data_IF_265555150740
#
_entry.id   IF_265555150740
#
_cell.length_a   1.000
_cell.length_b   1.000
_cell.length_c   1.000
_cell.angle_alpha   90.00
_cell.angle_beta   90.00
_cell.angle_gamma   90.00
#
_symmetry.space_group_name_H-M   'P 1'
#
loop_
_entity.id
_entity.type
_entity.pdbx_description
1 polymer ?
#
# COMPACT_ATOMS: atom_id res chain seq x y z
N UNK A 1 -37.95 -112.69 28.48
CA UNK A 1 -39.06 -112.39 27.50
C UNK A 1 -37.81 -113.72 26.13
N UNK A 2 -36.39 -113.37 26.47
CA UNK A 2 -34.77 -113.92 25.47
C UNK A 2 -34.74 -115.54 26.50
N UNK A 3 -35.11 -115.39 27.91
CA UNK A 3 -34.43 -116.54 28.87
C UNK A 3 -36.02 -118.20 28.12
N UNK A 4 -36.86 -117.77 27.94
CA UNK A 4 -37.60 -118.63 27.69
C UNK A 4 -37.78 -119.09 26.08
N UNK A 5 -37.13 -118.67 25.29
CA UNK A 5 -36.79 -118.81 23.80
C UNK A 5 -35.47 -118.92 23.77
N UNK A 6 -34.33 -118.77 24.70
CA UNK A 6 -33.28 -119.62 24.95
C UNK A 6 -33.39 -121.11 25.61
N UNK A 7 -34.00 -121.02 26.29
CA UNK A 7 -34.75 -122.68 26.48
C UNK A 7 -35.37 -123.36 25.80
N UNK A 8 -36.34 -122.66 25.01
CA UNK A 8 -37.04 -122.94 24.08
C UNK A 8 -36.72 -124.52 23.10
N UNK A 9 -37.09 -125.52 23.01
CA UNK A 9 -36.64 -127.22 22.62
C UNK A 9 -36.81 -127.13 20.94
N UNK A 10 -35.44 -127.04 20.38
CA UNK A 10 -35.91 -127.16 19.02
C UNK A 10 -36.46 -127.85 18.18
N UNK A 11 -37.31 -128.00 17.27
CA UNK A 11 -37.96 -129.07 16.64
C UNK A 11 -37.04 -129.71 15.46
N UNK A 12 -36.51 -130.98 15.46
CA UNK A 12 -35.41 -131.43 14.72
C UNK A 12 -35.64 -130.79 13.10
N UNK A 13 -34.82 -130.64 12.60
CA UNK A 13 -34.64 -130.58 11.17
C UNK A 13 -35.10 -129.63 10.21
N UNK A 14 -35.80 -128.64 11.57
CA UNK A 14 -36.60 -127.23 11.12
C UNK A 14 -35.80 -126.07 11.80
N UNK A 15 -35.70 -124.65 11.90
CA UNK A 15 -35.20 -123.55 12.77
C UNK A 15 -36.11 -123.06 13.60
N UNK A 16 -37.20 -124.42 14.07
CA UNK A 16 -38.05 -123.67 14.88
C UNK A 16 -38.22 -124.38 16.16
N UNK A 17 -38.44 -123.83 17.37
CA UNK A 17 -38.60 -124.08 19.01
C UNK A 17 -40.22 -124.20 18.75
N UNK A 18 -40.02 -125.22 20.46
CA UNK A 18 -41.47 -125.22 21.41
C UNK A 18 -41.43 -124.71 22.37
N UNK A 19 -42.10 -123.43 22.36
CA UNK A 19 -42.26 -123.02 24.00
C UNK A 19 -43.77 -123.24 24.59
N UNK A 20 -43.76 -123.41 25.68
CA UNK A 20 -44.97 -123.44 26.72
C UNK A 20 -46.04 -122.41 26.07
N UNK A 21 -47.32 -122.26 25.87
CA UNK A 21 -48.17 -121.53 25.08
C UNK A 21 -48.68 -120.53 26.52
N UNK A 22 -48.87 -120.95 28.10
CA UNK A 22 -48.77 -120.48 29.20
C UNK A 22 -48.26 -119.56 29.34
N UNK A 23 -46.65 -119.54 29.51
CA UNK A 23 -45.57 -118.64 29.67
C UNK A 23 -45.59 -117.23 29.06
N UNK A 24 -45.80 -118.10 27.90
CA UNK A 24 -45.58 -117.06 26.50
C UNK A 24 -46.99 -116.06 26.35
N UNK A 25 -48.22 -116.30 26.89
CA UNK A 25 -49.54 -115.55 27.52
C UNK A 25 -49.22 -114.64 28.40
N UNK A 26 -48.64 -115.58 29.42
CA UNK A 26 -48.53 -114.73 30.44
C UNK A 26 -47.15 -113.83 30.56
N UNK A 27 -46.47 -114.05 29.74
CA UNK A 27 -45.25 -113.08 29.43
C UNK A 27 -46.33 -111.39 28.25
N UNK A 28 -46.92 -111.91 27.98
CA UNK A 28 -47.71 -110.96 26.74
C UNK A 28 -48.72 -110.19 27.27
N UNK A 29 -49.35 -110.93 28.64
CA UNK A 29 -50.00 -109.98 29.29
C UNK A 29 -49.16 -109.36 30.28
N UNK A 30 -47.84 -109.48 31.10
CA UNK A 30 -47.47 -109.06 31.42
C UNK A 30 -46.95 -107.82 30.65
N UNK A 31 -46.51 -107.97 29.54
CA UNK A 31 -46.08 -106.70 28.37
C UNK A 31 -47.47 -105.92 28.15
N UNK A 32 -48.62 -106.58 28.01
CA UNK A 32 -49.88 -105.90 27.63
C UNK A 32 -50.33 -105.08 28.65
N UNK A 33 -49.86 -105.38 30.08
CA UNK A 33 -50.18 -104.52 31.60
C UNK A 33 -49.08 -103.51 31.74
N UNK A 34 -47.57 -103.61 31.28
CA UNK A 34 -46.81 -102.52 31.51
C UNK A 34 -46.75 -101.41 30.41
N UNK A 35 -46.76 -101.74 29.19
CA UNK A 35 -46.91 -100.81 28.21
C UNK A 35 -47.47 -99.57 28.02
N UNK A 36 -48.64 -99.92 28.40
CA UNK A 36 -49.58 -98.72 28.61
C UNK A 36 -49.02 -97.98 29.76
N UNK A 37 -48.66 -97.86 30.46
CA UNK A 37 -47.88 -97.19 32.00
C UNK A 37 -46.55 -96.55 31.51
N UNK A 38 -45.77 -97.51 30.93
CA UNK A 38 -44.64 -97.07 30.39
C UNK A 38 -44.65 -95.52 28.97
N UNK A 39 -46.21 -96.11 28.55
CA UNK A 39 -46.23 -94.88 27.01
C UNK A 39 -46.27 -93.56 27.81
N UNK A 40 -47.77 -93.93 29.26
CA UNK A 40 -48.09 -92.51 29.98
C UNK A 40 -46.96 -91.66 30.15
N UNK A 41 -45.54 -92.64 31.53
CA UNK A 41 -44.74 -92.08 31.59
C UNK A 41 -43.72 -91.09 30.40
N UNK A 42 -43.91 -91.92 29.38
CA UNK A 42 -43.29 -91.36 28.20
C UNK A 42 -43.70 -89.98 27.58
N UNK A 43 -45.09 -89.95 27.79
CA UNK A 43 -45.86 -88.87 27.02
C UNK A 43 -45.54 -87.81 28.04
N UNK A 44 -45.50 -87.81 29.46
CA UNK A 44 -45.27 -87.19 30.55
C UNK A 44 -44.34 -86.13 30.32
N UNK A 45 -42.91 -87.40 29.92
CA UNK A 45 -41.58 -86.40 29.65
C UNK A 45 -41.78 -85.54 28.38
N UNK A 46 -42.49 -86.76 27.48
CA UNK A 46 -42.55 -85.83 26.06
C UNK A 46 -43.15 -84.23 26.07
N UNK A 47 -44.07 -84.12 27.20
CA UNK A 47 -44.99 -83.10 27.15
C UNK A 47 -44.22 -81.92 27.93
N UNK A 48 -43.70 -82.28 29.39
CA UNK A 48 -42.64 -81.79 29.73
C UNK A 48 -41.77 -81.02 28.97
N UNK A 49 -40.52 -81.69 28.42
CA UNK A 49 -40.07 -81.25 27.05
C UNK A 49 -40.59 -79.82 26.54
N UNK A 50 -41.72 -80.11 25.88
CA UNK A 50 -42.20 -79.35 25.20
C UNK A 50 -42.78 -77.97 26.17
N UNK A 51 -42.99 -78.49 27.10
CA UNK A 51 -43.28 -76.84 28.15
C UNK A 51 -41.75 -76.30 28.32
N UNK A 52 -40.95 -77.15 28.70
CA UNK A 52 -39.51 -76.31 28.96
C UNK A 52 -38.91 -76.14 27.67
N UNK A 53 -39.05 -76.19 26.39
CA UNK A 53 -38.66 -75.82 25.35
C UNK A 53 -38.62 -74.58 25.22
N UNK A 54 -40.43 -74.82 25.08
CA UNK A 54 -41.62 -73.01 24.84
C UNK A 54 -41.42 -71.81 26.04
N UNK A 55 -40.90 -72.86 26.90
CA UNK A 55 -40.77 -71.66 27.89
C UNK A 55 -39.16 -70.95 27.71
N UNK A 56 -37.96 -71.84 27.35
CA UNK A 56 -36.91 -71.35 27.35
C UNK A 56 -36.80 -70.73 25.93
N UNK A 57 -37.46 -70.93 24.93
CA UNK A 57 -37.55 -70.25 23.33
C UNK A 57 -37.86 -68.59 24.07
N UNK A 58 -39.61 -68.74 24.39
CA UNK A 58 -40.15 -67.35 25.48
C UNK A 58 -39.16 -66.37 26.01
N UNK A 59 -38.29 -67.05 26.59
CA UNK A 59 -37.18 -66.66 27.76
C UNK A 59 -36.70 -65.56 26.47
N UNK A 60 -35.71 -66.42 25.50
CA UNK A 60 -34.59 -66.40 24.95
C UNK A 60 -35.10 -64.95 23.80
N UNK A 61 -36.23 -65.36 23.07
CA UNK A 61 -36.81 -63.96 22.44
C UNK A 61 -37.49 -62.62 23.29
N UNK A 62 -37.30 -62.94 24.92
CA UNK A 62 -37.75 -61.66 25.57
C UNK A 62 -36.36 -61.26 25.86
N UNK A 63 -35.32 -61.76 26.31
CA UNK A 63 -33.83 -61.76 26.27
C UNK A 63 -33.52 -60.91 24.92
N UNK A 64 -33.73 -61.72 23.70
CA UNK A 64 -32.99 -61.00 22.84
C UNK A 64 -33.96 -59.60 22.64
N UNK A 65 -35.16 -59.42 22.26
CA UNK A 65 -36.26 -58.36 22.59
C UNK A 65 -35.78 -57.00 23.28
N UNK A 66 -34.99 -57.00 24.46
CA UNK A 66 -34.65 -56.62 25.62
C UNK A 66 -33.62 -55.69 25.11
N UNK A 67 -32.33 -56.88 24.99
CA UNK A 67 -31.20 -56.64 24.24
C UNK A 67 -31.43 -55.64 23.35
N UNK A 68 -31.88 -55.73 22.16
CA UNK A 68 -32.41 -55.05 20.71
C UNK A 68 -32.65 -53.78 21.33
N UNK A 69 -33.95 -53.61 22.07
CA UNK A 69 -34.05 -52.54 22.75
C UNK A 69 -33.25 -51.45 23.38
N UNK A 70 -32.38 -52.16 24.39
CA UNK A 70 -31.22 -51.52 25.19
C UNK A 70 -29.54 -51.03 24.04
N UNK A 71 -29.93 -51.45 22.80
CA UNK A 71 -28.67 -51.62 21.93
C UNK A 71 -29.17 -50.28 21.32
N UNK A 72 -30.50 -49.95 20.72
CA UNK A 72 -31.28 -48.97 19.79
C UNK A 72 -30.98 -47.97 20.73
N UNK A 73 -31.17 -47.66 21.87
CA UNK A 73 -31.15 -46.81 22.70
C UNK A 73 -29.68 -46.56 22.98
N UNK A 74 -29.11 -47.33 23.26
CA UNK A 74 -27.58 -46.56 23.54
C UNK A 74 -27.25 -46.27 22.22
N UNK A 75 -27.19 -46.69 21.28
CA UNK A 75 -26.83 -45.74 19.94
C UNK A 75 -27.73 -44.83 19.76
N UNK A 76 -29.07 -44.18 19.96
CA UNK A 76 -29.59 -43.10 19.42
C UNK A 76 -28.83 -42.39 20.73
N UNK A 77 -28.87 -42.44 21.94
CA UNK A 77 -27.81 -41.75 22.92
C UNK A 77 -26.47 -41.56 22.76
N UNK A 78 -25.82 -42.23 22.33
CA UNK A 78 -24.24 -42.30 22.10
C UNK A 78 -24.18 -41.07 19.93
N UNK A 79 -25.00 -40.96 19.37
CA UNK A 79 -25.43 -40.79 18.29
C UNK A 79 -25.75 -39.03 18.67
N UNK A 80 -26.94 -38.55 19.52
CA UNK A 80 -27.41 -37.62 20.12
C UNK A 80 -26.26 -36.46 21.37
N UNK A 81 -25.25 -37.75 21.99
CA UNK A 81 -23.79 -36.68 22.60
C UNK A 81 -22.69 -36.42 20.97
N UNK A 82 -22.69 -37.36 20.36
CA UNK A 82 -21.81 -36.55 18.82
C UNK A 82 -22.23 -35.63 18.62
N UNK A 83 -23.14 -35.81 18.22
CA UNK A 83 -24.08 -34.47 17.31
C UNK A 83 -23.83 -33.12 18.37
N UNK A 84 -24.01 -33.06 19.57
CA UNK A 84 -23.85 -31.92 20.50
C UNK A 84 -22.06 -31.69 20.90
N UNK A 85 -21.47 -32.97 21.02
CA UNK A 85 -20.02 -32.47 20.76
C UNK A 85 -19.54 -31.92 19.34
N UNK A 86 -20.29 -32.18 18.29
CA UNK A 86 -19.52 -31.83 16.97
C UNK A 86 -19.94 -30.12 17.06
N UNK A 87 -21.16 -29.95 17.09
CA UNK A 87 -21.74 -28.94 17.40
C UNK A 87 -20.84 -27.64 18.50
N UNK A 88 -20.68 -28.20 19.41
CA UNK A 88 -19.79 -27.19 20.64
C UNK A 88 -18.39 -27.67 19.69
N UNK A 89 -17.78 -27.97 19.05
CA UNK A 89 -16.25 -28.07 18.39
C UNK A 89 -16.70 -27.44 17.33
N UNK A 90 -17.67 -27.15 16.46
CA UNK A 90 -17.67 -26.04 15.68
C UNK A 90 -18.17 -24.64 16.06
N UNK A 91 -18.57 -24.35 17.17
CA UNK A 91 -19.34 -23.33 17.50
C UNK A 91 -18.01 -23.13 18.54
N UNK A 92 -16.98 -23.62 18.78
CA UNK A 92 -15.52 -22.92 19.54
C UNK A 92 -14.66 -22.99 18.24
N UNK A 93 -14.48 -23.33 17.62
CA UNK A 93 -13.89 -23.60 16.29
C UNK A 93 -14.02 -21.87 15.27
N UNK A 94 -15.38 -21.93 14.99
CA UNK A 94 -16.19 -20.22 14.84
C UNK A 94 -15.40 -19.20 15.37
N UNK A 95 -15.56 -19.39 16.59
CA UNK A 95 -14.97 -18.47 17.63
C UNK A 95 -13.42 -18.08 17.68
N UNK A 96 -12.85 -19.14 17.45
CA UNK A 96 -11.39 -19.44 17.37
C UNK A 96 -10.93 -18.19 15.98
N UNK A 97 -11.68 -18.66 15.29
CA UNK A 97 -10.91 -17.92 14.00
C UNK A 97 -11.61 -16.68 13.52
N UNK A 98 -12.48 -16.16 14.51
CA UNK A 98 -13.43 -15.24 14.36
C UNK A 98 -12.53 -13.94 15.10
N UNK A 99 -11.91 -14.66 15.86
CA UNK A 99 -11.31 -14.06 17.89
C UNK A 99 -9.95 -13.53 16.72
N UNK A 100 -9.64 -14.51 15.80
CA UNK A 100 -7.97 -14.49 14.60
C UNK A 100 -8.08 -13.25 13.95
N UNK A 101 -9.54 -13.28 12.99
CA UNK A 101 -9.69 -12.98 12.11
C UNK A 101 -9.63 -11.14 13.01
N UNK A 102 -10.12 -10.79 13.88
CA UNK A 102 -10.23 -9.73 14.81
C UNK A 102 -8.66 -9.28 15.24
N UNK A 103 -8.04 -10.22 15.63
CA UNK A 103 -6.65 -9.99 16.14
C UNK A 103 -5.57 -9.60 14.69
N UNK A 104 -6.03 -10.27 13.97
CA UNK A 104 -5.33 -9.99 12.37
C UNK A 104 -5.73 -8.39 12.18
N UNK A 105 -7.17 -8.12 12.01
CA UNK A 105 -7.06 -7.06 11.61
C UNK A 105 -6.60 -5.44 12.25
N UNK A 106 -6.70 -5.96 13.94
CA UNK A 106 -6.63 -4.93 14.76
C UNK A 106 -4.69 -4.76 14.60
N UNK A 107 -3.67 -5.81 14.31
CA UNK A 107 -2.81 -5.91 13.74
C UNK A 107 -2.23 -4.80 12.86
N UNK A 108 -3.04 -5.46 11.57
CA UNK A 108 -2.81 -4.66 10.08
C UNK A 108 -2.92 -3.09 10.48
N UNK A 109 -4.14 -2.90 10.76
CA UNK A 109 -4.53 -1.23 11.13
C UNK A 109 -3.45 -0.73 11.91
N UNK A 110 -3.08 -1.36 13.27
CA UNK A 110 -1.81 -0.52 13.75
C UNK A 110 -0.29 -0.73 13.42
N UNK A 111 -0.85 -1.08 12.34
CA UNK A 111 1.02 -1.55 11.33
C UNK A 111 0.88 -0.50 10.52
N UNK A 112 -0.44 -0.43 9.60
CA UNK A 112 -0.38 0.72 8.55
C UNK A 112 -0.82 2.26 9.03
N UNK A 113 -0.97 2.53 10.60
CA UNK A 113 -0.57 3.82 11.05
C UNK A 113 0.50 4.03 11.36
N UNK A 114 1.21 3.25 11.69
CA UNK A 114 2.56 3.37 12.10
C UNK A 114 3.23 3.55 10.82
N UNK A 115 2.76 2.81 9.83
CA UNK A 115 3.63 3.27 8.16
C UNK A 115 3.17 4.54 8.10
N UNK A 116 2.51 4.99 8.12
CA UNK A 116 1.67 6.55 7.30
C UNK A 116 2.36 7.27 8.65
N UNK A 117 2.54 7.12 10.11
CA UNK A 117 3.49 8.26 10.49
C UNK A 117 4.68 8.13 10.41
N UNK A 118 5.50 7.11 10.10
CA UNK A 118 6.65 6.96 9.86
C UNK A 118 7.19 7.68 8.14
N UNK A 119 6.54 7.24 7.67
CA UNK A 119 6.07 8.00 6.13
C UNK A 119 6.09 9.37 6.18
N UNK A 120 5.25 9.82 6.82
CA UNK A 120 4.70 11.39 7.03
C UNK A 120 5.94 12.05 7.64
N UNK A 121 6.40 12.07 8.77
CA UNK A 121 7.85 12.57 9.27
C UNK A 121 8.70 11.86 8.50
N UNK A 122 9.52 11.26 7.69
CA UNK A 122 10.00 10.84 6.43
C UNK A 122 10.17 11.68 5.87
N UNK A 123 8.92 12.17 4.78
CA UNK A 123 8.53 13.24 4.17
C UNK A 123 8.88 14.47 4.61
N UNK A 124 8.31 14.70 5.92
CA UNK A 124 8.80 16.23 6.44
C UNK A 124 9.93 16.62 6.72
N UNK A 125 10.86 15.45 7.22
CA UNK A 125 12.14 15.57 7.26
C UNK A 125 12.75 15.67 5.74
N UNK A 126 12.74 15.29 4.81
CA UNK A 126 13.13 15.35 3.34
C UNK A 126 12.80 17.18 2.80
N UNK A 127 11.45 17.59 2.85
CA UNK A 127 11.37 18.57 2.80
C UNK A 127 12.14 19.81 3.55
N UNK A 128 12.17 19.74 4.83
CA UNK A 128 12.98 20.55 5.17
C UNK A 128 14.01 20.18 5.32
N UNK A 129 14.98 19.09 4.71
CA UNK A 129 16.17 19.13 4.47
C UNK A 129 16.60 19.79 2.89
N UNK A 130 15.64 19.76 2.60
CA UNK A 130 15.73 20.58 0.50
C UNK A 130 15.72 22.01 0.51
N UNK A 131 14.59 22.42 1.52
CA UNK A 131 14.39 23.79 1.97
C UNK A 131 15.31 24.51 2.80
N UNK A 132 16.25 23.41 3.75
CA UNK A 132 17.54 24.04 4.24
C UNK A 132 18.54 24.25 3.22
N UNK A 133 18.94 22.96 2.39
CA UNK A 133 19.51 22.81 1.07
C UNK A 133 19.52 24.03 0.43
N UNK A 134 17.90 24.57 -0.05
CA UNK A 134 18.08 25.58 -0.40
C UNK A 134 18.44 27.00 -0.28
N UNK A 135 17.86 27.17 1.18
CA UNK A 135 18.84 28.10 1.86
C UNK A 135 20.14 28.92 2.03
N UNK A 136 20.66 27.51 2.52
CA UNK A 136 22.21 27.32 2.01
C UNK A 136 22.53 28.10 0.71
N UNK A 137 22.30 27.32 0.05
CA UNK A 137 22.84 27.73 -1.86
C UNK A 137 22.19 29.04 -1.85
N UNK A 138 21.38 29.44 -1.41
CA UNK A 138 20.74 30.82 -2.01
C UNK A 138 22.24 31.86 -0.93
N UNK A 139 22.31 31.26 -0.23
CA UNK A 139 23.04 32.35 1.08
C UNK A 139 24.79 32.16 0.41
N UNK A 140 25.20 30.88 0.10
CA UNK A 140 26.51 30.80 -0.57
C UNK A 140 26.29 31.52 -1.93
N UNK A 141 25.45 31.41 -2.77
CA UNK A 141 25.79 32.37 -3.95
C UNK A 141 25.59 33.84 -4.01
N UNK A 142 25.20 34.38 -2.80
CA UNK A 142 25.09 35.86 -1.89
C UNK A 142 26.18 36.51 -1.70
N UNK A 143 26.49 35.56 -0.92
CA UNK A 143 27.63 35.54 -0.55
C UNK A 143 29.32 35.80 -1.51
N UNK A 144 29.43 34.42 -2.61
CA UNK A 144 29.99 34.28 -3.34
C UNK A 144 30.06 35.50 -4.62
N UNK A 145 28.78 36.53 -4.59
CA UNK A 145 28.55 37.70 -5.88
C UNK A 145 28.96 38.83 -4.87
N UNK A 146 29.25 38.93 -3.61
CA UNK A 146 29.61 39.86 -2.96
C UNK A 146 31.02 39.59 -2.56
N UNK A 147 31.42 38.62 -2.33
CA UNK A 147 33.10 38.63 -2.59
C UNK A 147 33.58 39.16 -3.55
N UNK A 148 33.06 37.90 -4.92
CA UNK A 148 33.55 38.70 -6.45
C UNK A 148 33.70 40.01 -6.60
N UNK A 149 32.78 40.55 -6.06
CA UNK A 149 32.56 42.43 -6.38
C UNK A 149 33.59 42.92 -5.84
N UNK A 150 33.74 42.63 -4.09
CA UNK A 150 34.93 43.18 -3.51
C UNK A 150 36.28 43.00 -4.23
N UNK A 151 36.56 41.68 -4.96
CA UNK A 151 37.71 41.26 -5.58
C UNK A 151 38.05 42.38 -6.65
N UNK A 152 36.45 42.51 -7.60
CA UNK A 152 37.06 42.99 -8.56
C UNK A 152 36.97 44.39 -8.69
N UNK A 153 36.74 45.55 -7.24
CA UNK A 153 36.60 46.75 -7.21
C UNK A 153 38.43 46.73 -7.06
N UNK A 154 38.66 45.62 -6.07
CA UNK A 154 40.41 46.04 -5.30
C UNK A 154 41.16 45.66 -6.49
N UNK A 155 40.92 45.35 -7.91
CA UNK A 155 41.64 44.70 -9.41
C UNK A 155 42.30 46.43 -9.60
N UNK A 156 43.60 45.92 -10.28
CA UNK A 156 44.88 47.34 -10.58
C UNK A 156 43.88 47.69 -11.90
N UNK A 157 43.09 46.77 -13.00
CA UNK A 157 42.84 47.33 -13.77
C UNK A 157 41.05 48.49 -13.81
N UNK A 158 40.17 47.90 -12.63
CA UNK A 158 39.08 48.48 -11.94
C UNK A 158 39.80 49.90 -11.72
N UNK A 159 40.35 50.10 -10.76
CA UNK A 159 41.24 51.08 -10.08
C UNK A 159 41.69 52.05 -11.42
N UNK A 160 42.45 51.22 -12.11
CA UNK A 160 43.19 52.21 -12.86
C UNK A 160 41.92 52.57 -14.21
N UNK A 161 40.76 52.04 -14.32
CA UNK A 161 39.52 52.37 -15.45
C UNK A 161 39.15 53.37 -14.71
N UNK A 162 38.91 53.58 -13.37
CA UNK A 162 37.91 54.41 -12.93
C UNK A 162 39.07 56.45 -12.64
N UNK A 163 40.64 55.79 -12.13
CA UNK A 163 40.74 56.63 -12.79
C UNK A 163 41.46 57.87 -14.34
N UNK A 164 41.54 56.87 -14.84
CA UNK A 164 41.30 56.90 -16.40
C UNK A 164 39.66 57.56 -16.71
N UNK A 165 38.92 57.44 -16.28
CA UNK A 165 37.53 57.59 -16.22
C UNK A 165 37.80 58.98 -15.62
N UNK A 166 38.40 58.98 -14.75
CA UNK A 166 38.37 60.27 -14.42
C UNK A 166 38.67 61.84 -14.90
N UNK A 167 39.83 61.05 -14.94
CA UNK A 167 41.62 62.19 -15.94
C UNK A 167 40.40 62.65 -16.90
N UNK A 168 39.94 61.45 -18.06
CA UNK A 168 38.74 61.78 -19.32
C UNK A 168 37.90 62.76 -18.47
N UNK A 169 36.97 63.00 -17.92
CA UNK A 169 35.95 63.59 -17.49
C UNK A 169 36.94 64.80 -17.21
N UNK A 170 37.56 65.32 -16.39
CA UNK A 170 38.49 66.43 -16.00
C UNK A 170 38.99 67.02 -17.24
N UNK A 171 39.56 65.99 -18.10
CA UNK A 171 39.95 66.92 -19.84
C UNK A 171 38.62 68.01 -20.19
N UNK A 172 38.02 66.93 -20.44
CA UNK A 172 36.71 66.79 -21.62
C UNK A 172 36.18 68.51 -20.68
N UNK A 173 35.87 68.27 -19.17
CA UNK A 173 35.39 69.52 -18.72
C UNK A 173 36.16 70.96 -18.83
N UNK A 174 37.67 70.66 -18.70
CA UNK A 174 38.21 71.72 -18.85
C UNK A 174 38.19 72.05 -20.32
N UNK A 175 38.39 71.01 -21.58
CA UNK A 175 38.28 71.61 -22.55
C UNK A 175 37.20 72.44 -23.21
N UNK A 176 35.37 71.93 -22.61
CA UNK A 176 34.49 72.78 -22.66
C UNK A 176 34.53 73.87 -22.18
N UNK A 177 35.26 74.29 -21.10
CA UNK A 177 35.44 75.64 -20.66
C UNK A 177 36.26 76.42 -21.75
N UNK A 178 37.04 76.13 -21.90
CA UNK A 178 38.15 76.95 -22.79
C UNK A 178 37.40 76.72 -23.76
N UNK A 179 36.88 75.83 -24.74
CA UNK A 179 35.84 76.10 -25.63
C UNK A 179 34.95 77.09 -25.46
N UNK A 180 33.75 77.81 -24.71
CA UNK A 180 32.98 78.22 -24.48
C UNK A 180 34.11 79.32 -24.28
N UNK A 181 35.25 80.09 -23.09
CA UNK A 181 35.98 81.20 -23.53
C UNK A 181 36.55 81.46 -24.58
N UNK A 182 36.72 80.52 -25.53
CA UNK A 182 37.33 80.96 -26.64
C UNK A 182 36.22 81.67 -27.73
N UNK A 183 35.16 81.12 -27.57
CA UNK A 183 33.78 81.59 -28.45
C UNK A 183 33.36 82.71 -27.54
N UNK A 184 33.59 83.04 -26.60
CA UNK A 184 33.01 84.53 -25.62
C UNK A 184 34.38 85.27 -26.32
N UNK A 185 35.51 84.98 -26.23
CA UNK A 185 36.23 85.64 -27.20
C UNK A 185 36.38 86.48 -28.31
N UNK A 186 36.04 85.14 -29.10
CA UNK A 186 36.05 85.94 -30.34
C UNK A 186 34.86 86.58 -30.99
N UNK A 187 33.25 86.25 -30.21
CA UNK A 187 32.40 87.08 -30.56
C UNK A 187 32.26 88.46 -30.08
N UNK A 188 32.78 88.72 -28.33
CA UNK A 188 33.68 89.87 -28.50
C UNK A 188 34.01 90.75 -29.36
N UNK A 189 35.63 89.81 -30.35
CA UNK A 189 36.32 90.67 -30.74
C UNK A 189 35.62 90.58 -32.03
N UNK A 190 34.61 90.39 -32.76
CA UNK A 190 34.03 89.90 -34.34
C UNK A 190 32.77 91.20 -33.39
N UNK A 191 32.15 91.60 -32.71
CA UNK A 191 31.54 92.79 -31.95
C UNK A 191 32.75 93.84 -31.95
N UNK A 192 33.54 93.96 -31.64
CA UNK A 192 34.14 94.72 -31.72
C UNK A 192 34.96 95.52 -33.03
N UNK A 193 35.42 94.52 -33.85
CA UNK A 193 35.61 94.83 -35.48
C UNK A 193 34.29 95.27 -36.16
N UNK A 194 33.39 94.89 -35.76
CA UNK A 194 32.14 95.30 -36.00
C UNK A 194 31.83 97.25 -35.83
N UNK A 195 32.00 96.89 -34.36
CA UNK A 195 31.86 98.43 -34.06
C UNK A 195 32.28 99.51 -34.81
N UNK A 196 33.89 99.47 -34.92
CA UNK A 196 35.09 100.04 -35.53
C UNK A 196 34.45 100.06 -37.44
N UNK A 197 33.93 99.24 -37.79
CA UNK A 197 33.43 99.23 -39.11
C UNK A 197 32.55 100.36 -38.87
N UNK A 198 31.60 100.53 -38.42
CA UNK A 198 30.12 101.28 -38.07
C UNK A 198 30.44 102.64 -37.93
N UNK A 199 31.42 102.62 -36.92
CA UNK A 199 31.95 104.20 -36.69
C UNK A 199 32.60 104.80 -37.69
N UNK A 200 33.64 103.85 -38.52
CA UNK A 200 34.01 104.12 -40.02
C UNK A 200 32.84 104.58 -40.54
N UNK A 201 32.50 103.70 -40.78
CA UNK A 201 30.91 104.20 -41.59
C UNK A 201 30.54 105.16 -41.47
N UNK A 202 30.25 105.70 -40.28
CA UNK A 202 29.52 106.79 -39.53
C UNK A 202 30.43 108.12 -40.19
N UNK A 203 31.70 108.05 -40.18
CA UNK A 203 32.74 108.94 -40.66
C UNK A 203 32.46 109.15 -41.86
N UNK A 204 32.34 108.21 -42.46
CA UNK A 204 32.46 108.64 -43.85
C UNK A 204 31.21 109.12 -44.51
N UNK A 205 30.28 108.53 -43.85
CA UNK A 205 28.40 109.13 -44.02
C UNK A 205 28.90 110.36 -43.46
N UNK A 206 28.94 111.15 -42.12
CA UNK A 206 29.66 112.58 -41.86
C UNK A 206 30.11 113.55 -42.71
N UNK A 207 31.22 112.46 -43.81
CA UNK A 207 32.23 113.42 -44.61
C UNK A 207 31.43 113.77 -45.84
N UNK A 208 30.74 112.52 -46.14
CA UNK A 208 29.30 112.65 -47.49
C UNK A 208 28.43 113.53 -47.15
N UNK A 209 27.85 113.85 -45.89
CA UNK A 209 27.17 114.65 -45.80
C UNK A 209 27.29 115.92 -45.70
N UNK A 210 28.73 116.35 -45.20
CA UNK A 210 29.40 117.77 -44.93
C UNK A 210 29.58 117.91 -46.60
N UNK A 211 29.96 116.99 -47.46
CA UNK A 211 30.16 117.48 -48.90
C UNK A 211 28.40 118.11 -49.66
N UNK A 212 28.18 117.42 -49.30
CA UNK A 212 26.19 117.70 -49.53
C UNK A 212 25.90 118.52 -49.22
N UNK A 213 26.71 119.51 -48.13
CA UNK A 213 26.00 120.59 -47.65
C UNK A 213 26.75 122.11 -47.86
N UNK A 214 27.66 121.99 -48.22
CA UNK A 214 28.34 123.14 -48.75
C UNK A 214 28.68 123.70 -50.03
N UNK A 215 28.35 124.91 -50.64
CA UNK A 215 28.76 125.13 -51.84
C UNK A 215 29.78 125.77 -52.66
N UNK A 216 29.84 125.40 -53.83
CA UNK A 216 30.68 126.45 -55.06
C UNK A 216 31.30 127.64 -54.39
N UNK A 217 32.66 127.30 -55.90
CA UNK A 217 33.90 128.59 -56.36
C UNK A 217 35.00 128.27 -56.19
N UNK A 218 36.32 128.34 -56.52
CA UNK A 218 36.25 127.63 -57.85
C UNK A 218 38.19 128.34 -58.09
N UNK A 219 39.08 127.30 -58.41
CA UNK A 219 40.10 128.27 -59.57
C UNK A 219 41.54 128.26 -58.69
N UNK A 220 43.09 127.82 -59.30
CA UNK A 220 43.14 127.39 -60.56
C UNK A 220 45.02 127.06 -60.40
N UNK A 221 45.66 126.28 -61.25
CA UNK A 221 46.82 126.09 -61.55
C UNK A 221 47.78 125.63 -61.17
N UNK A 222 48.14 124.38 -61.42
CA UNK A 222 49.03 123.69 -62.10
C UNK A 222 50.47 123.83 -62.31
N UNK A 223 51.54 123.11 -63.19
CA UNK A 223 51.56 121.87 -63.71
C UNK A 223 52.24 120.59 -63.70
N UNK A 224 51.65 119.97 -64.06
CA UNK A 224 52.93 118.52 -64.31
C UNK A 224 54.34 118.04 -63.91
N UNK A 225 54.61 117.04 -63.38
CA UNK A 225 55.56 116.20 -64.10
C UNK A 225 55.11 114.90 -64.00
N UNK A 226 55.46 113.65 -64.80
CA UNK A 226 55.56 112.29 -64.79
C UNK A 226 56.90 112.30 -65.07
N UNK A 227 57.31 110.78 -64.05
CA UNK A 227 58.60 109.81 -64.28
C UNK A 227 57.88 108.33 -63.57
N UNK A 228 57.89 107.45 -64.72
CA UNK A 228 58.36 106.15 -64.08
C UNK A 228 57.97 105.27 -63.00
#
# INVERSE_FOLDING_TARGET
MVTIVEEARGVPMTSGCVVPRGDVLELLDDVRDAIPAELDDAQDVLDHRDELVGKAQHDADQALSKARSDAERMVAEAQHEAERMLSEARARAERMVADAEDQAQRTVSAGRQEYEDLVGRAHAEADRMVQAGRANYERAIEEGRAEQARLVDGTEVVQAAHAEAARVLDAAQTEAIRLRSECDAYVDGKLADFEDLLAHTLRSVGKGRSHLRGPAVASAAAPFDYHE
#
